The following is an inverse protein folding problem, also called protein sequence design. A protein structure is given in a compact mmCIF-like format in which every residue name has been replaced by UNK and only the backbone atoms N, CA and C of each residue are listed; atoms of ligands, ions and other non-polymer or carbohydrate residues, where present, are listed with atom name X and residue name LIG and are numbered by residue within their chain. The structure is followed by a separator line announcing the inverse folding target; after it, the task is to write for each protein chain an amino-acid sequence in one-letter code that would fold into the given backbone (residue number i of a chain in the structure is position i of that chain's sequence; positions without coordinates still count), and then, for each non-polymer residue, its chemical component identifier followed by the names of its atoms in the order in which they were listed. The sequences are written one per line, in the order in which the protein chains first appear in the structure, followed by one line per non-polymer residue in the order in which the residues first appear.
data_IF_226731280602
#
_entry.id   IF_226731280602
#
_cell.length_a   1.000
_cell.length_b   1.000
_cell.length_c   1.000
_cell.angle_alpha   90.00
_cell.angle_beta   90.00
_cell.angle_gamma   90.00
#
_symmetry.space_group_name_H-M   'P 1'
#
loop_
_entity.id
_entity.type
_entity.pdbx_description
1 polymer ?
#
# COMPACT_ATOMS: atom_id res chain seq x y z
N UNK A 1 33.00 -51.35 -18.26
CA UNK A 1 32.72 -49.68 -17.92
C UNK A 1 31.29 -49.89 -17.09
N UNK A 2 31.65 -49.24 -15.99
CA UNK A 2 30.60 -49.92 -14.94
C UNK A 2 29.87 -48.35 -14.95
N UNK A 3 28.50 -48.72 -15.36
CA UNK A 3 27.44 -47.86 -14.89
C UNK A 3 26.80 -47.42 -13.23
N UNK A 4 27.21 -46.03 -13.26
CA UNK A 4 26.59 -45.78 -11.85
C UNK A 4 25.46 -45.36 -11.89
N UNK A 5 24.48 -46.59 -11.45
CA UNK A 5 23.21 -46.77 -11.13
C UNK A 5 23.30 -45.46 -10.08
N UNK A 6 22.55 -44.21 -9.97
CA UNK A 6 22.23 -43.48 -9.16
C UNK A 6 20.67 -43.71 -8.18
N UNK A 7 21.15 -44.41 -7.06
CA UNK A 7 19.42 -44.84 -6.39
C UNK A 7 18.91 -44.06 -5.99
N UNK A 8 17.16 -44.20 -6.09
CA UNK A 8 16.18 -43.67 -5.51
C UNK A 8 16.15 -42.83 -4.33
N UNK A 9 16.93 -43.37 -3.47
CA UNK A 9 17.91 -42.97 -2.13
C UNK A 9 18.42 -41.58 -2.29
N UNK A 10 19.50 -42.11 -3.10
CA UNK A 10 20.35 -40.61 -3.44
C UNK A 10 19.55 -39.35 -3.91
N UNK A 11 18.35 -40.27 -5.26
CA UNK A 11 17.56 -38.96 -5.61
C UNK A 11 16.91 -38.27 -4.37
N UNK A 12 15.99 -39.16 -4.04
CA UNK A 12 15.41 -38.48 -2.94
C UNK A 12 15.88 -37.38 -1.53
N UNK A 13 17.60 -37.78 -1.52
CA UNK A 13 18.56 -37.00 -0.79
C UNK A 13 18.52 -35.59 -1.23
N UNK A 14 19.40 -36.22 -2.72
CA UNK A 14 19.44 -34.84 -3.19
C UNK A 14 18.20 -33.57 -3.60
N UNK A 15 17.03 -34.52 -3.81
CA UNK A 15 16.16 -33.57 -3.78
C UNK A 15 15.78 -32.67 -2.11
N UNK A 16 15.54 -33.10 -1.64
CA UNK A 16 15.65 -32.52 0.24
C UNK A 16 16.63 -32.02 -0.07
N UNK A 17 18.12 -32.08 -0.17
CA UNK A 17 18.93 -30.71 -0.22
C UNK A 17 18.79 -29.53 -0.14
N UNK A 18 18.36 -29.88 -2.11
CA UNK A 18 18.01 -28.65 -2.56
C UNK A 18 16.70 -27.76 -2.35
N UNK A 19 15.49 -28.55 -1.81
CA UNK A 19 14.38 -27.69 -0.82
C UNK A 19 15.08 -27.01 0.06
N UNK A 20 16.10 -27.74 1.01
CA UNK A 20 16.69 -26.79 2.20
C UNK A 20 17.43 -25.59 1.82
N UNK A 21 18.23 -26.11 1.13
CA UNK A 21 19.24 -24.53 0.34
C UNK A 21 18.53 -24.08 -0.08
N UNK A 22 17.01 -23.99 -1.07
CA UNK A 22 16.19 -23.14 -1.64
C UNK A 22 15.69 -21.94 -0.48
N UNK A 23 15.41 -22.97 0.60
CA UNK A 23 15.06 -22.51 1.79
C UNK A 23 15.44 -21.35 2.49
N UNK A 24 16.88 -21.95 2.87
CA UNK A 24 17.78 -20.78 3.60
C UNK A 24 18.54 -19.77 2.71
N UNK A 25 18.26 -19.82 1.24
CA UNK A 25 18.86 -18.73 0.49
C UNK A 25 17.28 -17.81 0.01
N UNK A 26 16.45 -17.98 0.39
CA UNK A 26 15.04 -17.55 0.82
C UNK A 26 14.96 -16.52 2.07
N UNK A 27 15.30 -17.27 3.37
CA UNK A 27 15.32 -16.59 4.60
C UNK A 27 16.24 -16.05 4.21
N UNK A 28 17.81 -15.95 4.21
CA UNK A 28 18.50 -15.23 3.73
C UNK A 28 18.32 -13.76 3.20
N UNK A 29 18.03 -13.87 2.22
CA UNK A 29 17.43 -12.22 1.07
C UNK A 29 15.94 -11.66 1.96
N UNK A 30 15.09 -12.80 2.66
CA UNK A 30 14.21 -11.92 3.82
C UNK A 30 15.02 -11.11 4.70
N UNK A 31 15.77 -12.18 5.08
CA UNK A 31 17.00 -10.76 6.34
C UNK A 31 17.53 -9.55 5.76
N UNK A 32 17.96 -10.12 4.39
CA UNK A 32 18.59 -9.00 4.25
C UNK A 32 17.68 -7.62 3.43
N UNK A 33 16.58 -7.86 2.88
CA UNK A 33 15.32 -7.39 3.08
C UNK A 33 15.00 -6.19 4.42
N UNK A 34 14.59 -7.63 5.17
CA UNK A 34 14.63 -6.83 6.45
C UNK A 34 15.18 -5.91 7.17
N UNK A 35 16.81 -5.86 6.83
CA UNK A 35 17.99 -4.96 6.93
C UNK A 35 17.42 -3.88 6.39
N UNK A 36 17.40 -3.54 4.89
CA UNK A 36 17.03 -2.41 4.49
C UNK A 36 15.97 -1.75 4.37
N UNK A 37 14.54 -2.68 4.36
CA UNK A 37 13.27 -1.80 4.25
C UNK A 37 12.92 -1.26 5.77
N UNK A 38 12.94 -1.87 6.95
CA UNK A 38 12.73 -2.28 8.33
C UNK A 38 13.32 -2.19 9.69
N UNK A 39 14.43 -2.76 9.29
CA UNK A 39 15.29 -2.42 10.41
C UNK A 39 15.21 -0.56 10.87
N UNK A 40 14.94 -0.28 11.90
CA UNK A 40 14.88 0.65 12.65
C UNK A 40 13.84 1.60 12.40
N UNK A 41 12.95 1.36 11.21
CA UNK A 41 11.79 2.28 10.69
C UNK A 41 10.61 1.59 11.13
N UNK A 42 10.32 0.81 12.20
CA UNK A 42 9.43 0.47 13.07
C UNK A 42 8.39 1.80 13.28
N UNK A 43 9.03 2.83 13.86
CA UNK A 43 7.95 3.94 14.26
C UNK A 43 7.59 4.93 13.09
N UNK A 44 7.73 4.44 11.63
CA UNK A 44 6.58 5.27 10.64
C UNK A 44 5.98 4.46 10.76
N UNK A 45 5.13 3.66 11.37
CA UNK A 45 4.05 2.99 11.19
C UNK A 45 3.12 3.31 12.47
N UNK A 46 3.63 4.61 13.61
CA UNK A 46 3.06 5.01 14.72
C UNK A 46 2.43 5.99 14.18
N UNK A 47 2.75 6.84 13.23
CA UNK A 47 1.87 7.51 12.49
C UNK A 47 0.40 7.87 12.10
N UNK A 48 0.28 6.20 11.43
CA UNK A 48 -1.22 6.05 11.16
C UNK A 48 -1.79 4.86 12.07
N UNK A 49 -2.84 5.35 12.59
CA UNK A 49 -3.39 4.28 13.63
C UNK A 49 -4.18 2.86 12.67
N UNK A 50 -4.46 3.03 11.38
CA UNK A 50 -5.13 2.67 10.53
C UNK A 50 -4.74 2.46 8.98
N UNK A 51 -3.50 1.57 9.30
CA UNK A 51 -3.09 1.31 7.57
C UNK A 51 -4.37 0.59 6.66
N UNK A 52 -4.37 0.80 5.49
CA UNK A 52 -5.26 0.39 4.49
C UNK A 52 -5.03 -1.50 4.74
N UNK A 53 -5.95 -2.24 4.04
CA UNK A 53 -5.73 -3.61 4.02
C UNK A 53 -5.48 -3.80 2.97
N UNK A 54 -4.17 -4.35 2.76
CA UNK A 54 -3.50 -4.52 0.98
C UNK A 54 -3.59 -6.17 0.68
N UNK A 55 -4.18 -5.81 -0.46
CA UNK A 55 -4.92 -6.75 -0.92
C UNK A 55 -3.55 -8.19 -0.72
N UNK A 56 -3.43 -9.36 -0.79
CA UNK A 56 -2.61 -10.51 -0.68
C UNK A 56 -2.23 -11.26 -1.88
N UNK A 57 -1.38 -11.61 -2.74
CA UNK A 57 -0.89 -12.72 -3.42
C UNK A 57 -0.96 -13.65 -3.03
N UNK A 58 -0.60 -13.69 -1.49
CA UNK A 58 -0.63 -15.28 -1.12
C UNK A 58 -2.17 -16.32 -0.97
N UNK A 59 -2.30 -17.20 -2.01
CA UNK A 59 -3.40 -18.18 -1.99
C UNK A 59 -4.13 -18.74 -0.18
N UNK A 60 -5.23 -18.54 -0.43
CA UNK A 60 -6.15 -18.77 1.03
C UNK A 60 -5.94 -17.50 1.59
N UNK A 61 -5.03 -16.46 1.47
CA UNK A 61 -5.25 -14.88 2.45
C UNK A 61 -5.32 -13.89 1.09
N UNK A 62 -6.48 -12.93 1.92
CA UNK A 62 -7.44 -12.08 1.44
C UNK A 62 -6.53 -10.70 1.40
N UNK A 63 -6.40 -10.65 2.26
CA UNK A 63 -5.68 -9.41 2.87
C UNK A 63 -4.58 -9.28 3.92
N UNK A 64 -3.63 -8.00 3.99
CA UNK A 64 -2.78 -7.89 4.79
C UNK A 64 -2.97 -6.48 5.53
N UNK A 65 -2.83 -6.24 6.65
CA UNK A 65 -2.55 -4.66 7.38
C UNK A 65 -1.47 -4.91 8.08
N UNK A 66 -0.48 -3.51 8.46
CA UNK A 66 0.36 -3.53 9.01
C UNK A 66 -0.13 -2.41 10.41
N UNK A 67 0.73 -2.79 11.69
CA UNK A 67 0.40 -1.72 12.19
C UNK A 67 1.41 -1.51 13.70
N UNK A 68 1.12 -0.73 14.31
CA UNK A 68 2.02 -0.45 15.47
C UNK A 68 0.99 -0.64 16.58
N UNK A 69 1.51 -1.14 17.91
CA UNK A 69 0.81 -1.10 18.79
C UNK A 69 1.90 -1.38 20.09
N UNK A 70 2.39 0.14 20.46
CA UNK A 70 3.47 0.32 21.53
C UNK A 70 2.95 -0.69 23.16
N UNK A 71 1.73 -1.01 23.31
CA UNK A 71 1.49 -1.61 24.52
C UNK A 71 1.35 -2.85 24.49
N UNK A 72 2.06 -3.63 22.87
CA UNK A 72 2.28 -5.20 22.65
C UNK A 72 3.26 -4.95 22.28
N UNK A 73 4.28 -4.13 22.62
CA UNK A 73 5.69 -4.29 22.85
C UNK A 73 6.43 -3.97 21.24
N UNK A 74 8.06 -3.73 21.12
CA UNK A 74 8.82 -3.63 20.14
C UNK A 74 8.13 -4.39 18.66
N UNK A 75 7.37 -4.42 18.63
CA UNK A 75 7.11 -5.44 16.98
C UNK A 75 6.30 -4.61 16.43
N UNK A 76 6.79 -5.16 14.79
CA UNK A 76 5.46 -4.31 13.97
C UNK A 76 4.06 -5.90 13.69
N UNK A 77 2.85 -5.12 14.31
CA UNK A 77 1.99 -5.93 14.02
C UNK A 77 1.28 -6.60 13.07
N UNK A 78 1.17 -7.64 12.24
CA UNK A 78 0.45 -8.06 11.05
C UNK A 78 -0.78 -8.72 11.05
N UNK A 79 -1.98 -8.03 10.76
CA UNK A 79 -3.36 -8.85 10.70
C UNK A 79 -3.13 -9.51 9.35
N UNK A 80 -3.74 -10.84 9.25
CA UNK A 80 -3.56 -11.74 8.19
C UNK A 80 -5.61 -11.88 7.91
N UNK A 81 -6.13 -11.60 6.79
CA UNK A 81 -8.00 -11.83 6.65
C UNK A 81 -7.65 -13.18 5.75
N UNK A 82 -8.62 -14.04 5.86
CA UNK A 82 -8.99 -15.25 5.11
C UNK A 82 -10.17 -15.70 5.34
N UNK A 83 -11.10 -16.78 4.35
CA UNK A 83 -11.84 -17.11 4.84
C UNK A 83 -11.29 -18.77 5.41
N UNK A 84 -12.50 -18.91 6.40
CA UNK A 84 -12.21 -20.11 7.28
C UNK A 84 -12.69 -21.29 6.39
N UNK A 85 -13.31 -22.32 7.34
CA UNK A 85 -13.73 -23.28 6.80
C UNK A 85 -15.38 -23.35 5.96
N UNK A 86 -15.90 -22.39 7.07
CA UNK A 86 -17.13 -22.58 6.88
C UNK A 86 -17.49 -21.10 5.82
N UNK A 87 -16.64 -20.47 5.17
CA UNK A 87 -16.65 -19.17 4.11
C UNK A 87 -16.62 -17.92 4.33
N UNK A 88 -16.50 -17.84 6.39
CA UNK A 88 -16.91 -16.61 7.35
C UNK A 88 -15.32 -15.91 7.00
N UNK A 89 -15.25 -14.71 6.89
CA UNK A 89 -14.06 -13.45 7.15
C UNK A 89 -13.70 -14.19 7.91
N UNK A 90 -12.29 -14.10 8.75
CA UNK A 90 -11.49 -14.64 9.84
C UNK A 90 -10.22 -13.76 9.58
N UNK A 91 -9.91 -13.46 11.04
CA UNK A 91 -8.63 -12.61 10.79
C UNK A 91 -7.46 -13.30 12.14
N UNK A 92 -6.23 -13.47 11.55
CA UNK A 92 -5.06 -14.60 12.49
C UNK A 92 -4.09 -12.79 12.78
N UNK A 93 -3.50 -13.08 13.77
CA UNK A 93 -2.45 -12.42 14.36
C UNK A 93 -1.03 -12.52 14.28
N UNK A 94 -0.08 -12.17 13.75
CA UNK A 94 1.29 -12.18 14.08
C UNK A 94 1.65 -10.95 14.05
N UNK A 95 3.18 -10.94 14.49
CA UNK A 95 4.31 -9.60 14.28
C UNK A 95 5.64 -10.42 13.73
N UNK A 96 6.60 -9.04 13.64
CA UNK A 96 7.41 -8.93 13.14
C UNK A 96 8.56 -8.42 14.73
N UNK A 97 9.37 -8.69 15.04
CA UNK A 97 10.09 -8.62 15.86
C UNK A 97 11.35 -7.38 15.15
N UNK A 98 12.00 -6.52 16.13
CA UNK A 98 13.11 -5.70 15.85
C UNK A 98 14.26 -6.61 15.03
N UNK A 99 14.23 -7.64 15.30
CA UNK A 99 15.63 -8.49 14.79
C UNK A 99 15.00 -9.17 13.44
N UNK A 100 13.94 -9.31 13.09
CA UNK A 100 13.48 -9.71 11.79
C UNK A 100 12.71 -10.68 11.91
N UNK A 101 12.71 -11.61 12.91
CA UNK A 101 11.95 -12.37 13.50
C UNK A 101 10.57 -12.50 12.98
N UNK A 102 9.92 -12.97 11.97
CA UNK A 102 8.43 -13.34 11.54
C UNK A 102 7.62 -14.52 12.38
N UNK A 103 6.97 -14.31 13.23
CA UNK A 103 6.17 -14.91 14.02
C UNK A 103 4.29 -14.99 13.83
N UNK A 104 3.67 -16.03 13.40
CA UNK A 104 2.76 -16.21 12.93
C UNK A 104 2.13 -17.59 13.39
N UNK A 105 1.18 -17.91 13.98
CA UNK A 105 0.24 -19.10 14.13
C UNK A 105 -0.78 -19.35 13.27
N UNK A 106 -0.32 -19.75 12.32
CA UNK A 106 -1.40 -20.26 10.36
C UNK A 106 -2.19 -21.43 11.25
N UNK A 107 -3.84 -20.98 11.28
CA UNK A 107 -4.75 -21.33 11.12
C UNK A 107 -4.89 -23.01 10.44
N UNK A 108 -5.58 -24.22 10.73
CA UNK A 108 -5.37 -25.15 9.92
C UNK A 108 -5.78 -24.92 8.34
N UNK A 109 -6.53 -23.69 7.78
CA UNK A 109 -7.50 -23.51 6.29
C UNK A 109 -5.80 -22.77 5.76
N UNK A 110 -4.66 -22.34 6.06
CA UNK A 110 -3.60 -21.75 5.82
C UNK A 110 -2.40 -22.58 5.95
N UNK A 111 -2.43 -23.42 6.72
CA UNK A 111 -1.42 -24.67 6.73
C UNK A 111 -0.54 -24.51 5.60
N UNK A 112 -1.25 -24.66 4.41
CA UNK A 112 -0.33 -24.93 3.28
C UNK A 112 -0.07 -23.72 2.67
N UNK A 113 0.12 -22.48 3.30
CA UNK A 113 0.95 -21.45 2.93
C UNK A 113 2.50 -21.50 3.48
N UNK A 114 3.62 -21.06 3.05
CA UNK A 114 4.45 -20.87 2.98
C UNK A 114 4.74 -20.11 3.53
N UNK A 115 5.54 -19.87 5.00
CA UNK A 115 5.98 -18.77 6.18
C UNK A 115 6.62 -17.97 5.07
N UNK A 116 7.44 -18.50 4.87
CA UNK A 116 8.82 -17.51 4.29
C UNK A 116 8.50 -16.86 2.73
N UNK A 117 7.36 -17.53 2.09
CA UNK A 117 7.17 -16.75 0.72
C UNK A 117 6.14 -15.88 1.65
N UNK A 118 5.52 -15.65 2.57
CA UNK A 118 4.24 -14.74 2.81
C UNK A 118 5.03 -13.76 3.93
N UNK A 119 6.30 -14.18 4.36
CA UNK A 119 6.99 -13.14 4.80
C UNK A 119 7.55 -11.92 3.51
N UNK A 120 8.27 -12.26 2.66
CA UNK A 120 8.42 -11.86 1.26
C UNK A 120 7.80 -11.25 0.77
N UNK A 121 6.09 -11.60 1.05
CA UNK A 121 5.34 -10.53 0.21
C UNK A 121 5.11 -9.76 1.32
N UNK A 122 5.13 -9.66 2.36
CA UNK A 122 5.29 -8.88 4.07
C UNK A 122 5.81 -7.68 3.85
N UNK A 123 7.68 -8.11 3.49
CA UNK A 123 8.16 -6.92 3.38
C UNK A 123 8.13 -6.34 1.93
N UNK A 124 7.87 -6.94 0.67
CA UNK A 124 7.02 -6.50 -0.36
C UNK A 124 6.32 -5.22 -0.15
N UNK A 125 5.13 -5.56 0.20
CA UNK A 125 4.11 -4.91 0.18
C UNK A 125 4.67 -3.73 1.54
N UNK A 126 5.40 -3.89 2.68
CA UNK A 126 5.68 -2.53 3.28
C UNK A 126 6.78 -1.74 2.66
N UNK A 127 7.83 -2.27 1.88
CA UNK A 127 8.52 -1.25 0.91
C UNK A 127 7.77 -0.74 -0.49
N UNK A 128 6.10 -0.96 -0.86
CA UNK A 128 5.57 -0.42 -1.79
C UNK A 128 4.95 0.49 -0.62
N UNK A 129 4.09 -0.11 0.43
CA UNK A 129 3.63 0.93 1.00
C UNK A 129 4.69 1.90 1.78
N UNK A 130 5.70 2.23 1.92
CA UNK A 130 7.16 2.81 2.19
C UNK A 130 6.27 3.95 2.97
N UNK A 131 6.63 3.92 4.25
CA UNK A 131 5.08 4.16 5.61
C UNK A 131 5.84 5.71 6.38
N UNK A 132 7.30 6.03 5.97
CA UNK A 132 7.75 7.58 6.38
C UNK A 132 7.14 8.31 5.42
N UNK A 133 6.58 8.36 4.14
CA UNK A 133 6.13 9.40 3.39
C UNK A 133 4.61 9.74 3.80
N UNK A 134 3.78 9.11 4.52
CA UNK A 134 2.54 9.04 5.05
C UNK A 134 2.63 10.14 5.98
N UNK A 135 1.09 10.91 6.29
CA UNK A 135 0.57 11.52 7.37
C UNK A 135 -0.96 11.32 7.53
N UNK A 136 -1.47 10.84 8.65
CA UNK A 136 -2.49 10.96 9.03
C UNK A 136 -3.30 12.23 9.13
N UNK A 137 -4.05 11.86 8.27
CA UNK A 137 -5.59 13.24 7.92
C UNK A 137 -6.53 12.91 9.26
N UNK A 138 -6.57 11.67 10.16
CA UNK A 138 -7.21 11.58 11.17
C UNK A 138 -7.07 11.76 12.60
N UNK A 139 -5.73 12.61 12.83
CA UNK A 139 -4.98 13.24 13.81
C UNK A 139 -6.16 14.68 14.08
N UNK A 140 -5.91 14.66 15.34
CA UNK A 140 -6.84 16.46 15.67
C UNK A 140 -5.60 17.47 15.37
N UNK A 141 -5.09 17.37 14.50
CA UNK A 141 -4.56 18.29 14.00
C UNK A 141 -5.58 19.38 13.67
N UNK A 142 -5.70 20.46 14.49
CA UNK A 142 -7.16 21.31 14.89
C UNK A 142 -7.22 22.01 13.72
N UNK A 143 -7.93 22.72 13.08
CA UNK A 143 -9.15 23.45 13.55
C UNK A 143 -10.41 23.17 13.01
N UNK A 144 -11.63 23.72 13.77
CA UNK A 144 -12.73 23.11 14.03
C UNK A 144 -13.43 24.58 12.72
N UNK A 145 -14.16 23.99 12.24
CA UNK A 145 -15.67 24.36 11.68
C UNK A 145 -16.98 23.15 11.37
N UNK A 146 -17.57 22.76 13.32
CA UNK A 146 -18.23 22.25 12.81
C UNK A 146 -19.39 22.51 11.79
N UNK A 147 -19.74 22.40 11.08
CA UNK A 147 -20.63 23.21 9.40
C UNK A 147 -21.10 21.99 9.00
N UNK A 148 -21.71 21.08 9.32
CA UNK A 148 -21.75 20.04 8.07
C UNK A 148 -22.91 18.89 9.21
N UNK A 149 -24.63 18.69 9.53
CA UNK A 149 -24.84 17.64 9.93
C UNK A 149 -24.20 16.13 9.42
N UNK A 150 -24.16 15.47 10.52
CA UNK A 150 -23.26 14.53 10.52
C UNK A 150 -24.92 13.16 10.08
N UNK A 151 -24.92 12.47 8.48
CA UNK A 151 -26.00 11.74 8.57
C UNK A 151 -25.53 10.42 8.94
N UNK A 152 -27.08 10.26 9.68
CA UNK A 152 -27.27 9.27 10.53
C UNK A 152 -26.76 7.97 9.38
N UNK A 153 -26.10 6.55 9.81
CA UNK A 153 -25.56 5.80 9.69
C UNK A 153 -26.75 4.73 8.94
N UNK A 154 -26.89 4.43 7.74
CA UNK A 154 -27.57 3.35 7.92
C UNK A 154 -27.17 2.17 8.52
N UNK A 155 -28.09 1.30 9.62
CA UNK A 155 -27.70 0.01 9.32
C UNK A 155 -27.60 -0.91 8.15
N UNK A 156 -26.13 -0.88 7.57
CA UNK A 156 -25.93 -1.53 6.82
C UNK A 156 -24.75 -3.25 7.37
N UNK A 157 -25.44 -4.52 7.20
CA UNK A 157 -25.07 -5.64 7.18
C UNK A 157 -23.37 -5.73 7.09
N UNK A 158 -22.62 -5.69 7.71
CA UNK A 158 -20.97 -5.96 7.67
C UNK A 158 -20.78 -6.18 6.18
N UNK A 159 -20.67 -5.41 5.86
CA UNK A 159 -19.82 -5.34 3.98
C UNK A 159 -18.27 -6.04 4.62
N UNK A 160 -17.56 -6.67 3.53
CA UNK A 160 -15.98 -7.25 3.73
C UNK A 160 -15.66 -5.55 3.30
N UNK A 161 -14.11 -5.57 4.50
CA UNK A 161 -13.68 -3.60 4.27
C UNK A 161 -13.35 -4.21 2.75
N UNK A 162 -12.60 -2.85 2.35
CA UNK A 162 -12.11 -3.19 0.86
C UNK A 162 -10.75 -3.06 0.99
N UNK A 163 -10.18 -4.06 0.03
CA UNK A 163 -8.23 -3.69 0.34
C UNK A 163 -7.91 -2.94 -1.14
N UNK A 164 -7.04 -2.62 -1.20
CA UNK A 164 -5.83 -1.93 -1.42
C UNK A 164 -5.14 -2.49 -2.57
N UNK A 165 -5.14 -2.72 -4.27
CA UNK A 165 -3.67 -2.91 -4.68
C UNK A 165 -2.64 -2.36 -4.31
N UNK A 166 -1.54 -2.88 -3.61
CA UNK A 166 -0.67 -2.53 -3.11
C UNK A 166 0.48 -2.31 -3.95
N UNK A 167 0.69 -1.81 -5.27
CA UNK A 167 0.91 -2.01 -6.83
C UNK A 167 0.86 -0.63 -7.07
N UNK A 168 -0.50 0.18 -6.83
CA UNK A 168 -1.32 1.21 -7.10
C UNK A 168 -0.71 2.44 -6.54
N UNK A 169 -0.63 1.85 -4.79
CA UNK A 169 0.45 2.91 -3.76
C UNK A 169 1.64 3.08 -4.33
N UNK A 170 2.35 2.29 -4.95
CA UNK A 170 3.64 1.67 -5.42
C UNK A 170 3.98 2.74 -6.60
N UNK A 171 2.76 2.71 -7.68
CA UNK A 171 3.12 3.18 -8.88
C UNK A 171 2.80 4.71 -8.80
N UNK A 172 1.99 5.68 -8.05
CA UNK A 172 1.43 6.81 -7.28
C UNK A 172 2.43 7.64 -6.88
N UNK A 173 3.39 7.19 -5.80
CA UNK A 173 4.71 7.22 -5.19
C UNK A 173 5.47 7.15 -5.61
N UNK A 174 5.92 6.41 -6.88
CA UNK A 174 7.07 6.65 -7.62
C UNK A 174 6.94 7.51 -8.60
N UNK A 175 5.86 8.15 -8.77
CA UNK A 175 6.05 9.51 -9.94
C UNK A 175 7.03 10.64 -9.50
N UNK A 176 7.99 11.05 -10.42
CA UNK A 176 9.17 11.74 -10.10
C UNK A 176 8.57 12.84 -9.24
N UNK A 177 6.98 13.86 -9.00
CA UNK A 177 7.35 14.63 -8.44
C UNK A 177 6.22 14.93 -7.39
N UNK A 178 6.57 13.27 -6.85
CA UNK A 178 5.60 13.11 -5.41
C UNK A 178 6.26 13.10 -4.33
N UNK A 179 5.53 14.31 -3.23
CA UNK A 179 6.19 14.50 -2.47
C UNK A 179 5.99 13.83 -0.68
N UNK A 180 4.20 13.45 -0.71
CA UNK A 180 3.77 12.78 0.42
C UNK A 180 2.37 12.43 0.13
N UNK A 181 2.01 11.39 0.97
CA UNK A 181 1.10 10.53 1.41
C UNK A 181 0.01 11.03 2.08
N UNK A 182 -1.36 11.15 1.93
CA UNK A 182 -2.50 11.35 3.15
C UNK A 182 -3.42 10.15 3.30
N UNK A 183 -2.76 9.90 4.32
CA UNK A 183 -4.11 8.44 4.66
C UNK A 183 -4.47 8.56 5.96
N UNK A 184 -6.02 8.01 6.38
CA UNK A 184 -6.89 8.06 7.45
C UNK A 184 -8.29 8.14 7.04
N UNK A 185 -9.10 7.03 7.65
CA UNK A 185 -10.13 7.20 8.42
C UNK A 185 -11.93 7.67 7.35
N UNK A 186 -12.84 7.72 8.18
CA UNK A 186 -14.07 7.61 8.07
C UNK A 186 -14.44 8.83 6.80
N UNK A 187 -13.14 10.27 7.26
CA UNK A 187 -13.16 11.37 6.33
C UNK A 187 -12.52 11.20 4.71
N UNK A 188 -11.74 10.15 4.80
CA UNK A 188 -11.61 10.14 3.14
C UNK A 188 -12.95 9.17 2.34
N UNK A 189 -13.45 8.42 3.07
CA UNK A 189 -14.45 7.65 2.51
C UNK A 189 -13.73 6.48 1.62
N UNK A 190 -12.67 6.13 2.17
CA UNK A 190 -11.91 4.82 1.46
C UNK A 190 -11.15 5.58 0.38
N UNK A 191 -10.68 7.13 0.14
CA UNK A 191 -9.65 7.41 -1.03
C UNK A 191 -8.33 6.93 0.02
N UNK A 192 -7.17 7.27 -1.17
CA UNK A 192 -5.91 7.59 -0.46
C UNK A 192 -5.58 8.83 -1.09
N UNK A 193 -4.67 9.90 -0.56
CA UNK A 193 -4.55 11.03 -0.96
C UNK A 193 -2.62 11.34 -1.14
N UNK A 194 -2.57 11.94 -2.27
CA UNK A 194 -0.68 11.79 -3.01
C UNK A 194 -0.71 13.30 -3.28
N UNK A 195 0.23 13.97 -2.88
CA UNK A 195 0.75 15.17 -3.34
C UNK A 195 2.15 15.24 -3.99
N UNK A 196 1.52 15.77 -5.25
CA UNK A 196 2.35 16.01 -5.98
C UNK A 196 2.99 17.54 -5.72
N UNK A 197 3.93 18.19 -6.37
CA UNK A 197 4.35 19.49 -6.81
C UNK A 197 3.08 20.29 -7.25
N UNK A 198 2.48 19.77 -8.58
CA UNK A 198 1.65 20.85 -9.38
C UNK A 198 0.15 19.99 -9.29
N UNK A 199 0.08 19.24 -8.12
CA UNK A 199 -1.82 18.41 -7.94
C UNK A 199 -1.48 17.75 -6.68
N UNK A 200 -3.38 17.73 -6.35
CA UNK A 200 -3.38 16.41 -5.23
C UNK A 200 -4.32 15.49 -6.12
N UNK A 201 -4.10 14.23 -5.83
CA UNK A 201 -4.29 12.81 -6.83
C UNK A 201 -5.10 12.50 -5.35
N UNK A 202 -6.57 12.08 -5.42
CA UNK A 202 -7.52 11.77 -4.21
C UNK A 202 -7.73 10.39 -4.94
N UNK A 203 -6.97 8.93 -4.75
CA UNK A 203 -7.21 8.26 -5.56
C UNK A 203 -8.50 6.59 -4.62
N UNK A 204 -9.43 6.39 -5.13
CA UNK A 204 -9.99 5.25 -4.60
C UNK A 204 -9.88 4.51 -5.63
N UNK A 205 -9.33 3.14 -4.80
CA UNK A 205 -9.09 2.34 -5.25
C UNK A 205 -10.27 0.88 -6.01
N UNK A 206 -11.53 1.28 -5.52
CA UNK A 206 -12.43 0.22 -5.91
C UNK A 206 -12.69 0.21 -7.43
N UNK A 207 -12.48 -0.67 -8.54
CA UNK A 207 -12.45 -0.46 -9.73
C UNK A 207 -14.23 -0.18 -10.03
N UNK A 208 -14.10 0.79 -10.66
CA UNK A 208 -15.68 1.79 -11.00
C UNK A 208 -15.71 2.83 -10.45
N UNK A 209 -14.45 3.60 -9.47
CA UNK A 209 -15.24 4.39 -8.73
C UNK A 209 -13.61 4.91 -9.28
N UNK A 210 -13.40 6.65 -8.98
CA UNK A 210 -12.85 7.09 -9.96
C UNK A 210 -11.49 7.91 -8.97
N UNK A 211 -10.54 8.00 -9.78
CA UNK A 211 -10.09 9.27 -8.67
C UNK A 211 -10.05 10.64 -9.51
N UNK A 212 -9.75 11.83 -8.05
CA UNK A 212 -10.08 12.84 -8.29
C UNK A 212 -8.15 13.52 -8.74
N UNK A 213 -7.99 14.04 -9.53
CA UNK A 213 -7.00 14.98 -10.06
C UNK A 213 -7.53 16.81 -9.54
N UNK A 214 -7.02 17.29 -8.53
CA UNK A 214 -7.09 18.83 -8.27
C UNK A 214 -5.34 19.39 -8.70
N UNK A 215 -5.90 20.62 -9.53
CA UNK A 215 -4.67 20.95 -10.11
C UNK A 215 -4.62 22.39 -9.17
N UNK A 216 -3.00 21.74 -8.23
CA UNK A 216 -2.72 23.36 -7.72
C UNK A 216 -2.39 24.74 -8.46
N UNK A 217 -3.40 25.69 -8.17
CA UNK A 217 -3.35 26.81 -8.83
C UNK A 217 -2.05 27.22 -9.05
N UNK A 218 -1.33 27.48 -8.42
CA UNK A 218 0.43 27.89 -7.98
C UNK A 218 1.33 26.73 -7.42
N UNK A 219 2.27 26.10 -9.16
CA UNK A 219 2.80 24.77 -8.23
C UNK A 219 3.86 25.30 -7.03
N UNK A 220 4.01 24.38 -6.14
CA UNK A 220 4.88 23.66 -4.96
C UNK A 220 6.31 24.61 -5.10
N UNK A 221 6.67 25.61 -4.67
CA UNK A 221 7.77 26.23 -4.69
C UNK A 221 8.46 25.45 -4.34
N UNK A 222 10.38 25.77 -5.28
CA UNK A 222 11.44 24.38 -4.67
C UNK A 222 11.73 24.58 -2.82
N UNK A 223 11.29 25.34 -1.69
CA UNK A 223 11.39 25.13 -0.52
C UNK A 223 10.33 24.47 -0.37
N UNK A 224 9.02 24.33 -0.68
CA UNK A 224 8.15 23.74 -0.21
C UNK A 224 8.40 22.14 -0.41
N UNK A 225 8.74 21.79 -2.11
CA UNK A 225 9.55 20.64 -2.31
C UNK A 225 10.37 20.36 -1.62
N UNK A 226 11.64 20.96 -1.01
CA UNK A 226 12.42 20.82 0.39
C UNK A 226 12.08 20.55 1.34
N UNK A 227 11.00 20.72 1.96
CA UNK A 227 10.25 20.95 3.37
C UNK A 227 9.68 19.53 3.45
N UNK A 228 8.86 19.15 2.17
CA UNK A 228 8.51 17.70 2.53
C UNK A 228 9.18 16.25 2.78
N UNK A 229 10.81 16.70 2.53
CA UNK A 229 11.75 16.15 2.36
C UNK A 229 11.43 15.66 4.38
N UNK A 230 10.89 16.55 5.06
CA UNK A 230 11.10 16.57 6.51
C UNK A 230 9.77 16.30 7.09
N UNK A 231 9.35 15.31 7.95
CA UNK A 231 7.85 14.95 9.06
C UNK A 231 6.84 16.47 9.00
N UNK A 232 7.85 17.22 9.48
CA UNK A 232 7.10 18.36 9.85
C UNK A 232 6.89 19.32 8.37
N UNK A 233 7.46 19.27 7.87
CA UNK A 233 7.60 19.70 6.26
C UNK A 233 6.30 19.21 5.38
N UNK A 234 6.13 17.78 5.43
CA UNK A 234 4.98 17.04 4.69
C UNK A 234 3.60 17.41 5.45
N UNK A 235 4.02 17.07 7.18
CA UNK A 235 2.33 17.76 7.63
C UNK A 235 1.91 19.02 7.21
N UNK A 236 2.48 20.09 7.33
CA UNK A 236 1.84 21.61 6.41
C UNK A 236 1.56 21.16 5.62
N UNK A 237 2.17 20.34 4.44
CA UNK A 237 1.83 20.64 3.00
C UNK A 237 0.46 19.70 3.16
N UNK A 238 0.26 18.73 3.74
CA UNK A 238 -0.92 17.81 3.99
C UNK A 238 -2.04 18.99 4.29
N UNK A 239 -1.70 19.67 5.57
CA UNK A 239 -2.51 20.65 6.09
C UNK A 239 -2.81 21.22 5.14
N UNK A 240 -1.96 22.19 3.87
CA UNK A 240 -2.42 22.96 3.44
C UNK A 240 -2.93 23.04 1.54
N UNK A 241 -2.63 21.61 1.62
CA UNK A 241 -3.06 20.99 -0.04
C UNK A 241 -4.41 20.19 0.04
N UNK A 242 -4.58 18.93 1.01
CA UNK A 242 -4.85 17.96 0.95
C UNK A 242 -6.21 18.01 1.69
N UNK A 243 -5.94 18.46 3.25
CA UNK A 243 -7.08 18.86 4.03
C UNK A 243 -8.03 19.14 3.30
N UNK A 244 -8.33 20.54 2.83
CA UNK A 244 -9.05 21.42 2.20
C UNK A 244 -10.01 20.50 1.51
N UNK A 245 -9.83 19.83 0.70
CA UNK A 245 -10.59 18.27 -0.16
C UNK A 245 -11.27 17.55 0.29
N UNK A 246 -10.87 16.79 1.62
CA UNK A 246 -11.28 15.75 2.73
C UNK A 246 -12.54 16.36 3.31
N UNK A 247 -13.53 15.29 2.91
CA UNK A 247 -15.01 15.09 3.54
C UNK A 247 -15.71 15.81 1.99
N UNK A 248 -15.31 16.47 1.32
CA UNK A 248 -16.01 17.01 0.20
C UNK A 248 -16.66 15.60 -1.13
N UNK A 249 -18.04 15.85 -1.28
CA UNK A 249 -18.89 14.86 -2.13
C UNK A 249 -17.82 15.33 -3.64
N UNK A 250 -18.46 13.72 -4.54
CA UNK A 250 -18.14 14.31 -5.84
C UNK A 250 -18.13 15.37 -6.22
N UNK A 251 -19.66 16.41 -6.02
CA UNK A 251 -19.89 17.43 -6.52
C UNK A 251 -19.24 18.50 -6.37
N UNK A 252 -18.80 18.39 -4.94
CA UNK A 252 -17.94 19.62 -4.45
C UNK A 252 -16.18 19.79 -4.84
N UNK A 253 -15.86 18.53 -4.95
CA UNK A 253 -14.29 18.35 -5.79
C UNK A 253 -14.63 18.83 -7.04
N UNK A 254 -15.69 18.50 -8.08
CA UNK A 254 -15.67 18.48 -9.43
C UNK A 254 -15.90 20.49 -9.41
N UNK A 255 -17.28 21.05 -8.28
CA UNK A 255 -16.72 22.77 -8.50
C UNK A 255 -16.06 22.97 -8.14
N UNK A 256 -14.65 22.45 -7.46
CA UNK A 256 -13.45 22.97 -6.56
C UNK A 256 -12.77 23.07 -8.64
N UNK A 257 -12.97 22.37 -9.25
CA UNK A 257 -12.29 22.25 -10.44
C UNK A 257 -11.53 20.94 -10.66
N UNK A 258 -11.83 19.73 -9.00
CA UNK A 258 -11.03 18.47 -9.45
C UNK A 258 -11.46 17.66 -10.77
N UNK A 259 -10.99 17.14 -11.37
CA UNK A 259 -10.81 16.16 -12.56
C UNK A 259 -10.99 14.74 -12.57
N UNK A 260 -11.80 14.49 -13.00
CA UNK A 260 -12.67 13.13 -12.70
C UNK A 260 -12.22 12.23 -13.27
N UNK A 261 -11.20 10.59 -13.04
CA UNK A 261 -10.78 9.79 -13.71
C UNK A 261 -11.08 8.58 -13.38
N UNK A 262 -11.76 8.19 -14.41
CA UNK A 262 -12.96 6.85 -13.72
C UNK A 262 -12.46 5.55 -14.07
N UNK A 263 -11.79 4.73 -12.88
CA UNK A 263 -10.94 3.42 -13.43
C UNK A 263 -11.86 2.17 -13.96
N UNK A 264 -11.21 2.01 -15.61
CA UNK A 264 -12.04 0.90 -16.14
C UNK A 264 -11.07 -0.44 -15.89
N UNK A 265 -11.69 -1.35 -15.94
CA UNK A 265 -11.22 -2.94 -15.53
C UNK A 265 -9.88 -2.86 -16.27
N UNK A 266 -8.87 -4.19 -15.82
CA UNK A 266 -7.70 -4.30 -16.68
C UNK A 266 -6.73 -3.59 -17.06
N UNK A 267 -6.01 -3.50 -16.27
CA UNK A 267 -4.65 -2.57 -15.67
C UNK A 267 -4.64 -1.30 -16.53
N UNK A 268 -5.35 -1.39 -17.58
CA UNK A 268 -6.00 0.45 -18.03
C UNK A 268 -5.78 1.48 -17.07
N UNK A 269 -6.14 1.27 -16.00
CA UNK A 269 -6.20 2.39 -14.77
C UNK A 269 -4.84 2.91 -14.88
N UNK A 270 -3.91 2.40 -14.85
CA UNK A 270 -1.94 2.65 -14.88
C UNK A 270 -2.12 3.88 -15.89
N UNK A 271 -1.93 3.32 -17.82
CA UNK A 271 -2.48 4.18 -18.49
C UNK A 271 -3.02 5.63 -18.21
N UNK A 272 -4.38 5.31 -18.06
CA UNK A 272 -5.15 6.78 -18.04
C UNK A 272 -4.38 7.79 -17.01
N UNK A 273 -3.66 6.81 -15.70
CA UNK A 273 -3.58 7.89 -14.74
C UNK A 273 -2.42 8.29 -15.17
N UNK A 274 -1.15 7.61 -15.98
CA UNK A 274 -0.19 8.52 -16.51
C UNK A 274 -0.44 9.32 -17.14
N UNK A 275 -1.60 9.38 -18.57
CA UNK A 275 -2.19 10.23 -19.35
C UNK A 275 -2.47 11.60 -18.63
N UNK A 276 -3.79 11.52 -17.51
CA UNK A 276 -3.79 11.78 -16.63
C UNK A 276 -3.17 13.16 -15.80
N UNK A 277 -2.02 12.45 -15.47
CA UNK A 277 -0.71 13.38 -14.61
C UNK A 277 0.08 13.75 -15.32
N UNK A 278 0.41 13.58 -16.81
CA UNK A 278 1.22 14.15 -17.78
C UNK A 278 0.05 15.25 -18.10
N UNK A 279 -0.93 15.42 -18.55
CA UNK A 279 -1.83 16.29 -18.77
C UNK A 279 -2.04 17.56 -18.00
N UNK A 280 -1.86 16.99 -16.67
CA UNK A 280 -1.82 18.08 -15.17
C UNK A 280 -0.52 18.72 -15.50
N UNK A 281 0.50 17.73 -15.06
CA UNK A 281 2.28 17.94 -14.96
C UNK A 281 2.73 17.14 -16.34
N UNK A 282 3.16 17.95 -16.74
CA UNK A 282 3.97 17.10 -17.73
C UNK A 282 5.50 16.50 -17.14
N UNK A 283 6.04 15.52 -17.37
CA UNK A 283 6.91 15.01 -17.06
C UNK A 283 7.85 14.01 -17.66
N UNK A 284 8.70 14.13 -18.59
CA UNK A 284 9.68 13.55 -19.37
C UNK A 284 9.34 12.06 -18.92
N UNK A 285 9.82 11.75 -17.72
CA UNK A 285 10.09 10.36 -17.09
C UNK A 285 8.33 9.66 -16.89
N UNK A 286 7.17 10.35 -16.99
CA UNK A 286 6.31 9.74 -17.23
C UNK A 286 6.12 9.36 -18.59
N UNK A 287 6.17 10.09 -19.87
CA UNK A 287 6.63 9.57 -21.01
C UNK A 287 7.40 7.88 -21.09
N UNK A 288 8.05 8.15 -20.59
CA UNK A 288 9.27 7.02 -20.37
C UNK A 288 8.43 5.53 -19.72
N UNK A 289 8.16 5.94 -18.83
CA UNK A 289 6.85 4.92 -17.97
C UNK A 289 5.52 4.52 -18.42
N UNK A 290 5.56 5.47 -19.21
CA UNK A 290 3.82 5.07 -20.70
C UNK A 290 4.51 4.39 -21.43
N UNK A 291 5.34 4.38 -22.01
CA UNK A 291 5.99 3.66 -23.00
C UNK A 291 6.48 2.35 -22.81
N UNK A 292 6.70 1.82 -21.58
CA UNK A 292 7.65 0.78 -20.83
C UNK A 292 6.07 -0.19 -20.94
N UNK A 293 5.10 0.45 -20.23
CA UNK A 293 3.64 -0.05 -20.28
C UNK A 293 3.39 -0.55 -21.47
N UNK A 294 3.19 0.20 -22.04
CA UNK A 294 2.71 -0.20 -23.78
C UNK A 294 3.50 -1.17 -24.45
N UNK A 295 4.99 -0.99 -24.07
CA UNK A 295 5.54 -2.06 -24.55
C UNK A 295 5.04 -3.65 -24.22
N UNK A 296 5.02 -3.57 -23.00
CA UNK A 296 5.11 -4.63 -22.01
C UNK A 296 3.61 -5.36 -22.22
N UNK A 297 2.64 -4.49 -22.45
CA UNK A 297 1.11 -5.50 -23.14
C UNK A 297 1.59 -5.77 -24.71
N UNK A 298 2.04 -5.51 -25.90
CA UNK A 298 1.97 -5.57 -26.54
C UNK A 298 3.17 -7.24 -27.07
N UNK A 299 3.98 -7.41 -25.94
CA UNK A 299 4.50 -8.58 -25.83
C UNK A 299 3.64 -9.89 -25.21
N UNK A 300 2.34 -9.89 -24.71
CA UNK A 300 1.56 -10.13 -23.96
C UNK A 300 0.56 -10.76 -24.78
#
# INVERSE_FOLDING_TARGET
MAETYTSFADMADAQQQKRLAKQRALQQQNQERFKEILSGQFEAFDTVRRWPLLQSTTKGIRALRFYRAPEMGDSLNIEIYYRDKNKKQSRELGSISKGGVFSMRLPKTLQHVDRDLLFSEILEDIDRLHPSVWVPLDSDIVVREETGKAKEGGNGNGGEEVTVDPRRIEFLRKQPDFLAGGIGGKKLNGYLAFLFRDMVVLDNQNIGNAAFVQKIENPLSDKEVTDAKTRSGRIHLIQNYIMPLIGRTRRELVAAGAERVVHKPHNEWVVQMIEKLNEVSPHADREVLLEEHRRNRSEK
#
